data_IF_619039615254
#
_entry.id   IF_619039615254
#
_cell.length_a   1.000
_cell.length_b   1.000
_cell.length_c   1.000
_cell.angle_alpha   90.00
_cell.angle_beta   90.00
_cell.angle_gamma   90.00
#
_symmetry.space_group_name_H-M   'P 1'
#
loop_
_entity.id
_entity.type
_entity.pdbx_description
1 polymer ?
#
# COMPACT_ATOMS: atom_id res chain seq x y z
N UNK A 1 -10.00 -16.22 28.41
CA UNK A 1 -10.67 -17.10 27.04
C UNK A 1 -9.78 -16.42 25.62
N UNK A 2 -9.19 -16.89 24.59
CA UNK A 2 -8.89 -15.72 23.21
C UNK A 2 -9.78 -15.28 22.37
N UNK A 3 -10.00 -14.04 22.13
CA UNK A 3 -11.36 -14.10 21.61
C UNK A 3 -11.37 -14.64 20.00
N UNK A 4 -12.70 -14.56 19.74
CA UNK A 4 -12.99 -15.79 18.55
C UNK A 4 -12.78 -14.76 17.71
N UNK A 5 -11.95 -14.59 16.37
CA UNK A 5 -11.87 -13.65 15.77
C UNK A 5 -11.82 -15.50 14.30
N UNK A 6 -12.60 -14.79 12.98
CA UNK A 6 -12.07 -15.71 11.95
C UNK A 6 -11.95 -15.01 10.78
N UNK A 7 -11.14 -15.20 9.45
CA UNK A 7 -10.34 -14.46 8.75
C UNK A 7 -11.81 -14.96 7.58
N UNK A 8 -12.15 -14.14 6.94
CA UNK A 8 -12.97 -14.26 6.39
C UNK A 8 -12.66 -14.46 4.43
N UNK A 9 -11.51 -14.48 4.82
CA UNK A 9 -10.88 -14.34 3.05
C UNK A 9 -9.45 -14.40 3.62
N UNK A 10 -8.73 -15.88 2.94
CA UNK A 10 -7.57 -15.92 2.88
C UNK A 10 -6.81 -16.85 1.33
N UNK A 11 -6.26 -15.60 1.02
CA UNK A 11 -5.39 -16.14 0.38
C UNK A 11 -3.94 -16.44 0.27
N UNK A 12 -3.92 -18.55 0.56
CA UNK A 12 -2.35 -18.76 0.51
C UNK A 12 -2.03 -19.07 -0.59
N UNK A 13 -1.42 -18.28 -1.42
CA UNK A 13 -0.21 -18.50 -2.31
C UNK A 13 0.71 -19.33 -1.98
N UNK A 14 1.74 -19.97 -2.07
CA UNK A 14 2.86 -20.98 -1.09
C UNK A 14 3.86 -20.46 -1.55
N UNK A 15 4.53 -20.15 -0.80
CA UNK A 15 5.89 -19.74 -0.39
C UNK A 15 6.94 -20.32 -1.57
N UNK A 16 7.14 -19.01 -2.15
CA UNK A 16 8.70 -19.22 -3.17
C UNK A 16 9.15 -17.67 -2.96
N UNK A 17 10.01 -17.60 -1.82
CA UNK A 17 11.01 -17.61 -2.21
C UNK A 17 11.52 -15.84 -3.12
N UNK A 18 12.55 -15.96 -2.20
CA UNK A 18 13.90 -15.46 -3.15
C UNK A 18 13.48 -13.62 -2.60
N UNK A 19 14.12 -13.91 -1.92
CA UNK A 19 15.03 -12.37 -1.48
C UNK A 19 15.88 -12.12 -2.65
N UNK A 20 14.98 -11.33 -3.45
CA UNK A 20 15.21 -10.83 -4.24
C UNK A 20 16.04 -9.48 -4.23
N UNK A 21 17.65 -9.77 -4.07
CA UNK A 21 18.30 -8.65 -4.15
C UNK A 21 18.88 -7.86 -5.54
N UNK A 22 18.13 -8.49 -6.43
CA UNK A 22 18.04 -8.50 -7.46
C UNK A 22 17.16 -8.43 -8.47
N UNK A 23 17.29 -7.25 -9.48
CA UNK A 23 16.53 -6.63 -10.39
C UNK A 23 16.45 -7.20 -11.37
N UNK A 24 18.10 -7.46 -11.51
CA UNK A 24 18.79 -7.25 -13.39
C UNK A 24 18.59 -8.73 -14.15
N UNK A 25 18.30 -9.93 -13.11
CA UNK A 25 18.61 -11.57 -14.01
C UNK A 25 17.21 -11.52 -13.56
N UNK A 26 15.78 -10.67 -13.17
CA UNK A 26 14.48 -11.32 -12.95
C UNK A 26 14.29 -12.58 -13.54
N UNK A 27 14.11 -12.46 -14.81
CA UNK A 27 13.97 -14.00 -15.41
C UNK A 27 14.54 -15.18 -15.13
N UNK A 28 16.63 -14.60 -14.61
CA UNK A 28 17.00 -15.87 -14.44
C UNK A 28 16.65 -16.23 -12.96
N UNK A 29 16.60 -15.59 -12.06
CA UNK A 29 16.46 -15.68 -10.69
C UNK A 29 15.35 -16.17 -10.44
N UNK A 30 14.17 -15.53 -11.25
CA UNK A 30 12.52 -15.99 -10.91
C UNK A 30 12.56 -17.00 -11.79
N UNK A 31 13.39 -17.80 -12.48
CA UNK A 31 13.54 -19.52 -13.38
C UNK A 31 14.08 -20.72 -12.34
N UNK A 32 15.30 -20.27 -11.70
CA UNK A 32 16.05 -20.92 -11.57
C UNK A 32 16.64 -20.62 -10.05
N UNK A 33 15.94 -19.73 -9.46
CA UNK A 33 15.89 -19.39 -7.99
C UNK A 33 17.53 -18.86 -7.47
N UNK A 34 18.26 -18.76 -8.86
CA UNK A 34 19.57 -17.81 -8.67
C UNK A 34 19.79 -17.25 -9.78
N UNK A 35 21.07 -16.47 -9.70
CA UNK A 35 21.84 -16.12 -11.12
C UNK A 35 23.26 -15.85 -10.33
N UNK A 36 24.16 -16.13 -11.69
CA UNK A 36 26.05 -16.32 -11.01
C UNK A 36 26.03 -14.17 -11.21
N UNK A 37 25.16 -13.76 -11.98
CA UNK A 37 25.75 -12.56 -11.88
C UNK A 37 25.76 -11.22 -10.47
N UNK A 38 25.04 -12.60 -9.31
CA UNK A 38 25.02 -11.82 -8.13
C UNK A 38 26.32 -11.61 -7.57
N UNK A 39 26.71 -12.72 -7.58
CA UNK A 39 28.52 -12.74 -7.43
C UNK A 39 29.39 -11.93 -7.34
N UNK A 40 28.99 -10.85 -8.84
CA UNK A 40 30.07 -10.25 -9.07
C UNK A 40 29.93 -8.73 -7.85
N UNK A 41 28.95 -8.64 -7.05
CA UNK A 41 28.92 -7.54 -6.03
C UNK A 41 28.35 -7.63 -4.98
N UNK A 42 29.00 -7.00 -3.89
CA UNK A 42 29.14 -7.43 -2.67
C UNK A 42 28.02 -7.15 -1.84
N UNK A 43 27.57 -7.22 -0.92
CA UNK A 43 26.86 -7.09 -0.14
C UNK A 43 25.89 -4.98 0.11
N UNK A 44 27.25 -4.05 -0.12
CA UNK A 44 27.37 -2.57 0.15
C UNK A 44 26.83 -2.11 -1.44
N UNK A 45 27.73 -2.70 -2.25
CA UNK A 45 27.12 -2.15 -3.64
C UNK A 45 25.74 -2.70 -4.01
N UNK A 46 24.83 -3.81 -3.51
CA UNK A 46 24.00 -4.05 -3.28
C UNK A 46 22.49 -3.31 -2.98
N UNK A 47 22.97 -2.58 -1.71
CA UNK A 47 22.51 -1.76 -0.62
C UNK A 47 22.28 -0.92 -0.98
N UNK A 48 23.47 -0.04 -1.95
CA UNK A 48 23.38 0.92 -2.72
C UNK A 48 22.37 1.09 -3.66
N UNK A 49 23.11 0.12 -4.85
CA UNK A 49 21.61 0.38 -6.16
C UNK A 49 20.10 -0.08 -5.19
N UNK A 50 20.05 -0.86 -4.20
CA UNK A 50 18.68 -0.60 -3.60
C UNK A 50 17.92 0.43 -2.83
N UNK A 51 18.98 1.28 -2.63
CA UNK A 51 18.95 3.09 -2.03
C UNK A 51 18.20 3.50 -3.42
N UNK A 52 19.27 3.53 -4.73
CA UNK A 52 18.78 4.54 -6.17
C UNK A 52 17.38 3.48 -6.79
N UNK A 53 16.61 2.33 -6.03
CA UNK A 53 15.49 2.38 -6.73
C UNK A 53 14.59 2.57 -5.30
N UNK A 54 15.09 2.56 -4.19
CA UNK A 54 13.69 3.16 -2.92
C UNK A 54 13.59 4.48 -3.44
N UNK A 55 14.87 5.49 -3.62
CA UNK A 55 14.58 6.94 -4.45
C UNK A 55 13.51 6.79 -5.36
N UNK A 56 13.80 6.00 -6.41
CA UNK A 56 13.03 6.08 -7.79
C UNK A 56 11.40 6.03 -8.15
N UNK A 57 11.80 4.77 -6.65
CA UNK A 57 9.81 4.25 -6.60
C UNK A 57 9.20 5.21 -5.34
N UNK A 58 9.92 5.65 -4.07
CA UNK A 58 9.69 6.83 -3.50
C UNK A 58 9.31 8.44 -4.26
N UNK A 59 9.89 8.87 -5.16
CA UNK A 59 9.75 10.02 -6.06
C UNK A 59 8.71 9.82 -6.75
N UNK A 60 8.81 8.61 -7.64
CA UNK A 60 7.95 8.57 -9.26
C UNK A 60 6.45 8.21 -8.57
N UNK A 61 6.44 7.17 -7.24
CA UNK A 61 5.18 6.74 -7.27
C UNK A 61 4.60 6.76 -5.72
N UNK A 62 5.27 7.09 -4.66
CA UNK A 62 4.68 7.61 -3.28
C UNK A 62 4.95 8.43 -3.09
N UNK A 63 4.95 9.08 -1.71
CA UNK A 63 4.63 10.32 -1.02
C UNK A 63 5.23 11.56 -1.16
N UNK A 64 6.73 11.25 -2.30
CA UNK A 64 7.55 12.17 -2.57
C UNK A 64 7.01 12.50 -4.46
N UNK A 65 6.32 11.78 -4.77
CA UNK A 65 5.17 12.31 -6.07
C UNK A 65 3.99 13.44 -5.84
N UNK A 66 4.00 14.25 -6.39
CA UNK A 66 2.58 15.04 -6.55
C UNK A 66 1.37 14.55 -6.83
N UNK A 67 1.73 13.39 -8.21
CA UNK A 67 0.98 12.71 -8.59
C UNK A 67 0.33 11.07 -8.11
N UNK A 68 1.24 10.98 -7.22
CA UNK A 68 1.72 9.49 -6.25
C UNK A 68 0.11 9.05 -6.00
N UNK A 69 -0.50 9.96 -5.14
CA UNK A 69 -2.01 9.30 -4.73
C UNK A 69 -3.11 9.24 -5.40
N UNK A 70 -2.75 10.37 -6.50
CA UNK A 70 -3.49 9.81 -7.93
C UNK A 70 -3.53 8.60 -8.60
N UNK A 71 -2.34 8.68 -8.77
CA UNK A 71 -1.87 6.84 -9.49
C UNK A 71 -2.63 5.47 -8.86
N UNK A 72 -2.65 5.08 -7.59
CA UNK A 72 -3.56 4.39 -6.45
C UNK A 72 -4.85 4.76 -6.26
N UNK A 73 -5.46 5.83 -6.25
CA UNK A 73 -6.95 6.66 -5.48
C UNK A 73 -8.05 5.40 -6.18
N UNK A 74 -7.87 5.06 -7.76
CA UNK A 74 -8.69 4.03 -8.08
C UNK A 74 -8.80 3.46 -8.09
N UNK A 75 -8.18 2.35 -7.49
CA UNK A 75 -7.87 0.75 -6.95
C UNK A 75 -8.83 1.28 -5.43
N UNK A 76 -7.89 2.30 -4.45
CA UNK A 76 -8.74 2.32 -3.05
C UNK A 76 -10.27 2.63 -3.37
N UNK A 77 -10.68 3.35 -4.15
CA UNK A 77 -12.01 3.47 -4.61
C UNK A 77 -12.93 2.17 -4.61
N UNK A 78 -12.47 1.54 -5.28
CA UNK A 78 -13.04 -0.10 -5.40
C UNK A 78 -12.80 -0.71 -4.80
N UNK A 79 -11.43 -1.04 -3.95
CA UNK A 79 -11.35 -1.62 -2.00
C UNK A 79 -12.18 -1.41 -1.46
N UNK A 80 -12.88 0.17 -0.93
CA UNK A 80 -14.01 0.58 -0.21
C UNK A 80 -14.70 0.15 -0.80
N UNK A 81 -15.62 0.07 -2.22
CA UNK A 81 -16.74 -0.16 -2.94
C UNK A 81 -16.99 -1.66 -2.19
N UNK A 82 -16.12 -2.56 -2.32
CA UNK A 82 -15.88 -3.93 -1.92
C UNK A 82 -15.60 -4.60 -0.15
N UNK A 83 -15.23 -3.15 0.64
CA UNK A 83 -15.18 -3.79 1.93
C UNK A 83 -16.65 -2.93 2.56
N UNK A 84 -17.71 -1.84 1.97
CA UNK A 84 -18.91 -1.38 1.97
C UNK A 84 -19.77 -1.96 1.63
N UNK A 85 -19.55 -2.80 0.85
CA UNK A 85 -20.67 -3.31 -0.92
C UNK A 85 -21.14 -2.09 -1.02
N UNK A 86 -20.88 -1.07 -1.52
CA UNK A 86 -21.58 -0.42 -2.44
C UNK A 86 -21.37 0.35 -3.62
N UNK A 87 -22.22 0.05 -4.56
CA UNK A 87 -21.33 0.55 -5.65
C UNK A 87 -20.91 2.02 -6.38
N UNK A 88 -19.74 1.93 -6.84
CA UNK A 88 -19.19 3.22 -7.38
C UNK A 88 -20.30 3.68 -8.67
N UNK A 89 -21.61 4.42 -8.19
CA UNK A 89 -22.55 4.55 -9.50
C UNK A 89 -21.71 6.03 -10.60
N UNK A 90 -20.85 6.70 -10.06
CA UNK A 90 -20.36 7.96 -10.37
C UNK A 90 -18.62 7.56 -9.99
N UNK A 91 -18.19 8.38 -11.30
CA UNK A 91 -16.50 8.42 -11.12
C UNK A 91 -16.17 9.47 -11.29
N UNK A 92 -15.32 9.63 -10.38
CA UNK A 92 -14.43 11.23 -10.55
C UNK A 92 -13.03 10.82 -10.63
N UNK A 93 -12.37 9.15 -11.12
CA UNK A 93 -10.70 8.75 -10.94
C UNK A 93 -10.85 8.34 -12.45
N UNK A 94 -9.86 7.01 -12.17
CA UNK A 94 -9.81 6.80 -13.75
C UNK A 94 -10.46 4.90 -12.96
N UNK A 95 -11.61 5.05 -12.39
CA UNK A 95 -12.90 4.13 -12.16
C UNK A 95 -13.78 4.21 -13.02
N UNK A 96 -14.04 3.09 -14.08
CA UNK A 96 -14.84 2.96 -15.25
C UNK A 96 -16.77 2.83 -13.90
N UNK A 97 -17.40 4.01 -13.83
CA UNK A 97 -18.30 3.71 -13.34
C UNK A 97 -19.73 2.90 -14.20
N UNK A 98 -19.23 2.99 -15.52
CA UNK A 98 -20.43 1.77 -16.12
C UNK A 98 -19.82 0.42 -15.62
N UNK A 99 -18.87 -0.09 -15.28
CA UNK A 99 -18.57 -1.44 -15.13
C UNK A 99 -18.26 -1.44 -13.16
N UNK A 100 -18.29 -0.57 -12.82
CA UNK A 100 -18.19 -0.54 -11.04
C UNK A 100 -19.80 -0.62 -10.14
N UNK A 101 -20.89 -0.09 -11.31
CA UNK A 101 -21.89 0.25 -11.45
C UNK A 101 -23.22 -1.34 -11.40
N UNK A 102 -22.28 -2.17 -11.91
CA UNK A 102 -23.04 -2.99 -12.43
C UNK A 102 -22.54 -4.30 -11.92
N UNK A 103 -23.80 -5.14 -11.16
CA UNK A 103 -23.36 -6.10 -10.30
C UNK A 103 -23.08 -7.64 -10.79
N UNK A 104 -22.62 -7.99 -12.01
CA UNK A 104 -22.19 -8.68 -12.77
C UNK A 104 -21.08 -8.50 -13.41
N UNK A 105 -20.47 -7.32 -13.77
CA UNK A 105 -19.01 -6.95 -13.81
C UNK A 105 -18.08 -6.75 -12.54
N UNK A 106 -18.90 -6.26 -11.81
CA UNK A 106 -18.20 -5.96 -10.49
C UNK A 106 -19.06 -6.25 -9.29
N UNK A 107 -19.23 -7.70 -9.12
CA UNK A 107 -19.89 -8.26 -8.11
C UNK A 107 -19.05 -7.91 -6.49
N UNK A 108 -19.75 -7.45 -5.70
CA UNK A 108 -20.00 -7.20 -4.42
C UNK A 108 -19.71 -8.29 -3.38
N UNK A 109 -20.20 -9.20 -3.64
CA UNK A 109 -20.53 -10.78 -2.87
C UNK A 109 -19.81 -11.70 -2.80
N UNK A 110 -18.84 -11.48 -2.77
CA UNK A 110 -17.55 -12.31 -3.59
C UNK A 110 -17.14 -12.75 -2.16
N UNK A 111 -16.27 -13.88 -1.64
CA UNK A 111 -15.69 -14.15 -0.49
C UNK A 111 -14.09 -13.82 -0.52
N UNK A 112 -13.86 -13.90 -2.26
CA UNK A 112 -12.49 -13.30 -2.62
C UNK A 112 -12.57 -12.60 -3.96
N UNK A 113 -11.24 -11.82 -3.63
CA UNK A 113 -10.99 -10.90 -4.72
C UNK A 113 -9.78 -10.71 -5.38
N UNK A 114 -9.20 -11.01 -6.41
CA UNK A 114 -7.70 -11.23 -7.11
C UNK A 114 -7.80 -10.04 -7.61
N UNK A 115 -6.95 -8.94 -7.79
CA UNK A 115 -5.95 -7.77 -8.76
C UNK A 115 -4.80 -8.28 -9.05
N UNK A 116 -4.76 -8.33 -10.09
CA UNK A 116 -3.29 -8.50 -10.79
C UNK A 116 -2.83 -7.29 -11.31
N UNK A 117 -1.04 -7.01 -11.17
CA UNK A 117 -1.27 -5.16 -11.16
C UNK A 117 0.84 -5.66 -10.93
N UNK A 118 1.39 -4.14 -11.30
CA UNK A 118 2.51 -4.06 -11.31
C UNK A 118 2.55 -3.65 -9.90
N UNK A 119 3.85 -3.53 -9.42
CA UNK A 119 4.79 -3.14 -7.83
C UNK A 119 4.36 -1.85 -7.70
N UNK A 120 4.84 -1.16 -8.86
CA UNK A 120 4.72 0.49 -8.93
C UNK A 120 3.19 0.79 -8.23
N UNK A 121 2.09 0.14 -8.59
CA UNK A 121 0.66 0.52 -8.28
C UNK A 121 0.24 -0.32 -6.74
N UNK A 122 1.38 -0.81 -6.33
CA UNK A 122 0.77 -1.61 -4.78
C UNK A 122 1.48 -0.29 -4.15
N UNK A 123 2.40 -0.11 -4.47
CA UNK A 123 3.46 1.66 -3.95
C UNK A 123 2.38 2.57 -3.60
N UNK A 124 1.76 2.98 -5.11
CA UNK A 124 0.72 3.95 -5.42
C UNK A 124 -0.89 3.55 -4.49
N UNK A 125 -0.70 2.68 -3.93
CA UNK A 125 -2.47 2.39 -3.49
C UNK A 125 -1.84 2.53 -1.70
N UNK A 126 -1.15 2.01 -1.38
CA UNK A 126 -0.52 2.38 0.47
C UNK A 126 -0.41 4.32 0.16
N UNK A 127 0.40 4.82 -0.73
CA UNK A 127 0.50 6.24 -0.65
C UNK A 127 -1.00 6.80 -0.77
N UNK A 128 -1.64 6.53 -1.80
CA UNK A 128 -3.34 6.94 -1.59
C UNK A 128 -4.10 6.99 -0.32
N UNK A 129 -3.82 5.58 0.20
CA UNK A 129 -4.69 5.02 1.79
C UNK A 129 -3.66 5.98 2.77
N UNK A 130 -2.65 6.61 2.44
CA UNK A 130 -1.72 7.31 3.57
C UNK A 130 -1.40 6.25 4.94
N UNK A 131 -0.83 5.25 4.50
CA UNK A 131 -0.26 4.21 5.31
C UNK A 131 1.05 5.01 5.48
N UNK A 132 0.98 5.73 6.64
CA UNK A 132 2.47 6.87 6.88
C UNK A 132 3.26 6.02 7.67
N UNK A 133 3.18 4.40 7.61
CA UNK A 133 4.84 4.01 7.76
C UNK A 133 5.67 4.09 6.92
N UNK A 134 5.23 4.58 5.29
CA UNK A 134 5.95 4.98 4.83
C UNK A 134 6.46 6.04 3.95
N UNK A 135 6.07 6.71 5.21
CA UNK A 135 6.02 8.50 4.26
C UNK A 135 7.46 8.84 4.90
N UNK A 136 8.73 8.00 5.34
CA UNK A 136 9.84 8.87 5.34
C UNK A 136 10.74 9.03 4.39
N UNK A 137 10.93 9.87 3.86
CA UNK A 137 11.64 9.90 2.51
C UNK A 137 13.09 9.26 2.54
N UNK A 138 13.62 8.20 1.60
CA UNK A 138 14.90 7.95 1.55
C UNK A 138 15.84 9.44 1.14
N UNK A 139 17.10 9.26 1.89
CA UNK A 139 17.93 10.17 1.89
C UNK A 139 18.47 10.35 0.66
N UNK A 140 19.08 11.40 -0.05
CA UNK A 140 19.58 11.74 -1.13
C UNK A 140 20.90 11.53 -1.10
N UNK A 141 21.23 11.55 0.21
CA UNK A 141 23.00 12.16 0.43
C UNK A 141 23.38 11.33 1.57
N UNK A 142 23.19 10.58 1.90
CA UNK A 142 23.29 9.87 3.25
C UNK A 142 23.54 8.32 2.16
N UNK A 143 25.03 7.85 2.58
CA UNK A 143 25.13 6.25 2.61
C UNK A 143 26.29 5.89 3.61
N UNK A 144 26.14 5.10 3.76
CA UNK A 144 24.80 3.59 3.47
C UNK A 144 23.43 4.39 3.92
N UNK A 145 22.54 3.88 3.60
CA UNK A 145 21.18 4.22 3.63
C UNK A 145 20.95 3.68 5.02
N UNK A 146 20.25 4.46 5.41
CA UNK A 146 19.75 4.51 7.04
C UNK A 146 18.96 2.69 7.34
N UNK A 147 19.43 2.24 8.02
CA UNK A 147 18.81 0.65 7.99
C UNK A 147 17.47 0.58 8.43
N UNK A 148 17.23 1.39 9.55
CA UNK A 148 15.58 1.55 10.11
C UNK A 148 14.62 2.20 9.00
N UNK A 149 15.00 2.51 7.99
CA UNK A 149 14.04 2.90 6.81
C UNK A 149 13.14 2.42 6.68
N UNK A 150 12.27 2.62 6.51
CA UNK A 150 10.84 1.92 6.74
C UNK A 150 10.08 1.52 5.21
N UNK A 151 10.73 2.66 4.17
CA UNK A 151 10.40 2.65 2.61
C UNK A 151 11.83 1.76 2.31
N UNK A 152 11.63 0.39 2.62
CA UNK A 152 12.62 -0.74 1.53
C UNK A 152 11.78 -1.41 0.04
N UNK A 153 11.86 -1.01 -1.08
CA UNK A 153 11.42 -1.42 -1.97
C UNK A 153 11.41 -3.36 -1.82
N UNK A 154 12.81 -3.40 -1.49
CA UNK A 154 12.81 -4.93 -2.27
C UNK A 154 11.81 -5.56 -0.88
N UNK A 155 11.65 -5.09 -0.01
CA UNK A 155 10.98 -5.40 0.92
C UNK A 155 9.16 -5.72 0.94
N UNK A 156 9.09 -4.22 0.07
CA UNK A 156 8.03 -3.96 -0.06
C UNK A 156 6.92 -4.37 -1.46
N UNK A 157 7.82 -4.86 -2.23
CA UNK A 157 7.42 -5.05 -3.53
C UNK A 157 8.78 -6.00 -4.61
N UNK A 158 8.75 -7.43 -3.57
CA UNK A 158 9.51 -8.38 -3.95
C UNK A 158 8.73 -8.78 -5.14
N UNK A 159 9.53 -9.90 -5.90
CA UNK A 159 8.94 -10.26 -7.36
C UNK A 159 7.89 -11.45 -7.21
N UNK A 160 6.90 -11.37 -7.31
CA UNK A 160 5.93 -11.77 -6.78
C UNK A 160 5.03 -11.36 -5.70
N UNK A 161 5.41 -9.81 -5.08
CA UNK A 161 5.11 -9.12 -3.90
C UNK A 161 3.09 -9.09 -4.43
N UNK A 162 2.28 -8.91 -3.35
CA UNK A 162 1.30 -8.92 -2.83
C UNK A 162 1.07 -8.20 -1.61
N UNK A 163 -0.47 -7.85 -2.06
CA UNK A 163 -0.78 -6.74 -0.61
C UNK A 163 -2.25 -7.28 -0.40
N UNK A 164 -2.25 -7.81 0.59
CA UNK A 164 -3.58 -9.07 0.85
C UNK A 164 -4.21 -7.44 2.03
N UNK A 165 -5.40 -7.43 1.53
CA UNK A 165 -6.74 -7.07 2.54
C UNK A 165 -7.55 -7.34 3.28
N UNK A 166 -7.57 -8.37 4.46
CA UNK A 166 -8.48 -9.29 5.22
C UNK A 166 -9.73 -8.53 6.19
N UNK A 167 -10.79 -8.87 5.60
CA UNK A 167 -11.45 -8.41 6.60
C UNK A 167 -12.23 -9.97 7.55
N UNK A 168 -11.91 -9.28 9.14
CA UNK A 168 -11.93 -10.36 10.17
C UNK A 168 -13.38 -9.78 11.42
N UNK A 169 -14.04 -11.08 11.49
CA UNK A 169 -15.01 -10.88 12.01
C UNK A 169 -15.11 -11.13 13.54
N UNK A 170 -15.08 -10.49 14.73
CA UNK A 170 -14.99 -10.72 16.13
C UNK A 170 -16.07 -10.79 16.86
N UNK A 171 -16.69 -11.77 17.71
CA UNK A 171 -17.88 -11.65 18.76
C UNK A 171 -17.74 -9.69 19.80
N UNK A 172 -16.68 -9.27 19.64
CA UNK A 172 -16.04 -8.46 20.04
C UNK A 172 -16.37 -7.18 19.82
N UNK A 173 -16.64 -5.93 20.29
CA UNK A 173 -15.68 -4.91 19.58
C UNK A 173 -14.43 -4.33 19.99
N UNK A 174 -13.93 -4.75 21.07
CA UNK A 174 -13.04 -4.42 21.46
C UNK A 174 -12.23 -5.86 21.54
N UNK A 175 -11.60 -6.79 20.70
CA UNK A 175 -11.29 -7.98 21.25
C UNK A 175 -9.66 -7.50 21.54
N UNK A 176 -8.90 -8.96 22.18
CA UNK A 176 -8.05 -9.07 22.79
C UNK A 176 -7.50 -8.65 21.94
N UNK A 177 -5.86 -7.80 21.56
CA UNK A 177 -4.92 -7.75 20.37
C UNK A 177 -3.56 -9.13 20.97
N UNK A 178 -3.59 -9.46 20.00
CA UNK A 178 -2.68 -10.77 19.87
C UNK A 178 -1.64 -10.49 18.92
N UNK A 179 -0.31 -9.86 19.24
CA UNK A 179 0.97 -10.20 18.80
C UNK A 179 1.17 -11.81 17.86
N UNK A 180 0.67 -11.91 16.03
CA UNK A 180 1.01 -12.75 15.48
C UNK A 180 2.20 -12.53 15.19
N UNK A 181 3.08 -14.10 15.64
CA UNK A 181 4.16 -14.63 15.09
C UNK A 181 3.92 -14.77 13.87
N UNK A 182 4.94 -15.07 13.11
CA UNK A 182 4.69 -15.29 11.41
C UNK A 182 4.50 -16.35 11.27
N UNK A 183 4.43 -17.53 11.88
CA UNK A 183 4.34 -18.93 11.71
C UNK A 183 2.96 -19.58 12.56
N UNK A 184 2.51 -18.91 13.21
CA UNK A 184 1.37 -19.42 14.38
C UNK A 184 0.05 -19.69 13.30
N UNK A 185 -0.51 -20.69 12.80
CA UNK A 185 -1.50 -21.70 12.33
C UNK A 185 -2.58 -21.63 13.80
N UNK A 186 -3.65 -20.78 13.77
CA UNK A 186 -4.57 -20.95 14.69
C UNK A 186 -6.05 -22.23 13.79
N UNK A 187 -5.92 -22.75 14.83
CA UNK A 187 -7.18 -24.17 14.60
C UNK A 187 -8.08 -23.47 14.96
N UNK A 188 -8.53 -21.89 16.07
CA UNK A 188 -9.56 -21.68 16.13
C UNK A 188 -10.18 -21.49 15.63
N UNK A 189 -9.90 -20.80 14.12
CA UNK A 189 -10.87 -20.32 13.04
C UNK A 189 -11.96 -21.34 12.99
N UNK A 190 -11.86 -22.97 12.95
CA UNK A 190 -12.37 -24.01 12.34
C UNK A 190 -13.71 -24.47 13.71
N UNK A 191 -15.04 -24.35 12.71
CA UNK A 191 -16.10 -24.54 14.04
C UNK A 191 -16.54 -22.57 14.51
N UNK A 192 -16.00 -21.86 13.45
CA UNK A 192 -16.55 -20.59 14.24
C UNK A 192 -17.42 -19.83 12.99
N UNK A 193 -18.88 -19.67 13.67
CA UNK A 193 -19.84 -19.26 13.18
C UNK A 193 -19.83 -18.23 12.73
N UNK A 194 -20.36 -17.71 11.28
CA UNK A 194 -20.42 -16.67 10.84
C UNK A 194 -21.33 -14.71 11.94
N UNK A 195 -22.47 -16.18 11.98
CA UNK A 195 -22.94 -15.38 12.97
C UNK A 195 -22.81 -14.45 14.40
N UNK A 196 -21.75 -14.82 14.98
CA UNK A 196 -20.94 -14.69 15.90
C UNK A 196 -20.36 -13.24 15.76
N UNK A 197 -20.08 -12.94 13.91
CA UNK A 197 -19.11 -12.19 14.18
C UNK A 197 -19.96 -10.48 13.65
N UNK A 198 -20.45 -10.30 14.89
CA UNK A 198 -20.99 -9.26 15.12
C UNK A 198 -20.01 -8.09 15.05
N UNK A 199 -18.87 -7.84 15.12
CA UNK A 199 -18.03 -6.66 14.79
C UNK A 199 -17.03 -7.17 13.32
N UNK A 200 -16.69 -6.27 12.60
CA UNK A 200 -15.50 -5.71 11.71
C UNK A 200 -14.34 -5.49 11.76
N UNK A 201 -13.79 -6.15 11.19
CA UNK A 201 -12.31 -5.56 11.48
C UNK A 201 -11.07 -5.37 9.69
N UNK A 202 -10.44 -4.51 9.63
CA UNK A 202 -9.29 -4.58 8.64
C UNK A 202 -8.24 -4.83 9.05
N UNK A 203 -7.74 -5.54 8.80
CA UNK A 203 -6.16 -5.98 8.57
C UNK A 203 -5.13 -5.71 7.43
N UNK A 204 -4.23 -5.45 7.45
CA UNK A 204 -3.55 -5.36 5.98
C UNK A 204 -2.27 -6.36 6.19
N UNK A 205 -1.96 -6.68 5.03
CA UNK A 205 -0.41 -7.02 4.98
C UNK A 205 0.40 -7.09 3.54
N UNK A 206 1.65 -6.71 3.40
CA UNK A 206 2.59 -6.42 2.17
C UNK A 206 3.49 -7.68 2.58
N UNK A 207 3.15 -8.65 1.45
CA UNK A 207 3.58 -9.90 1.73
C UNK A 207 3.37 -10.53 2.68
N UNK A 208 4.00 -11.49 3.46
CA UNK A 208 3.89 -12.02 4.68
C UNK A 208 3.53 -11.12 5.86
N UNK A 209 4.33 -9.56 5.97
CA UNK A 209 4.14 -8.82 6.77
C UNK A 209 2.52 -8.25 7.27
N UNK A 210 2.47 -7.72 8.75
CA UNK A 210 1.23 -7.17 8.77
C UNK A 210 1.27 -6.02 8.83
N UNK A 211 1.09 -4.62 8.13
CA UNK A 211 0.94 -4.22 7.83
C UNK A 211 0.55 -2.81 9.19
N UNK A 212 1.37 -2.20 9.74
CA UNK A 212 0.92 -1.50 11.16
C UNK A 212 -0.23 -0.18 10.36
N UNK A 213 -1.60 -0.80 10.88
CA UNK A 213 -2.38 -0.03 10.42
C UNK A 213 -2.45 1.71 11.45
N UNK A 214 -1.93 1.55 12.51
CA UNK A 214 -2.15 2.90 13.97
C UNK A 214 -1.44 3.13 13.10
N UNK A 215 -0.42 3.58 11.79
CA UNK A 215 -0.07 4.84 11.23
C UNK A 215 -0.55 5.26 10.12
N UNK A 216 -1.88 4.58 9.87
CA UNK A 216 -3.25 5.31 8.81
C UNK A 216 -3.21 6.54 8.99
N UNK A 217 -3.18 7.25 8.44
CA UNK A 217 -3.44 8.93 8.04
C UNK A 217 -3.41 9.48 9.82
N UNK A 218 -2.13 9.47 9.83
CA UNK A 218 -1.60 10.52 11.02
C UNK A 218 -1.98 9.43 12.59
N UNK A 219 -2.82 7.94 12.53
CA UNK A 219 -2.79 7.13 13.19
C UNK A 219 -4.41 6.84 13.58
N UNK A 220 -5.20 7.19 12.72
CA UNK A 220 -7.06 6.91 12.35
C UNK A 220 -7.44 5.17 12.98
N UNK A 221 -6.35 4.44 13.05
CA UNK A 221 -6.66 3.13 13.53
C UNK A 221 -5.83 2.75 15.01
N UNK A 222 -5.42 3.76 15.98
CA UNK A 222 -3.99 3.94 16.79
C UNK A 222 -4.76 3.19 18.23
N UNK A 223 -3.55 2.44 18.81
CA UNK A 223 -3.78 1.66 19.74
C UNK A 223 -4.21 -0.48 19.85
N UNK A 224 -3.82 -0.69 18.55
CA UNK A 224 -3.43 -1.91 18.52
C UNK A 224 -2.42 -2.27 17.97
N UNK A 225 -1.96 -3.50 18.48
CA UNK A 225 -0.70 -4.14 18.32
C UNK A 225 -0.72 -5.20 17.15
N UNK A 226 -1.71 -5.72 17.13
CA UNK A 226 -2.49 -6.98 15.91
C UNK A 226 -2.53 -6.43 14.71
N UNK A 227 -2.39 -5.13 14.15
CA UNK A 227 -2.81 -4.46 13.03
C UNK A 227 -4.23 -4.59 12.88
N UNK A 228 -5.26 -4.94 13.77
CA UNK A 228 -6.59 -4.56 13.12
C UNK A 228 -6.91 -2.83 12.92
N UNK A 229 -7.69 -2.77 12.48
CA UNK A 229 -8.73 -1.61 12.28
C UNK A 229 -10.10 -1.60 12.45
N UNK A 230 -11.02 -1.60 13.44
CA UNK A 230 -12.39 -1.31 13.46
C UNK A 230 -12.76 -1.28 11.25
N UNK A 231 -13.46 -1.72 10.71
CA UNK A 231 -13.75 -1.48 9.32
C UNK A 231 -14.73 0.17 9.61
N UNK A 232 -15.07 0.68 10.18
CA UNK A 232 -15.86 1.99 10.55
C UNK A 232 -15.23 2.70 10.15
N UNK A 233 -13.77 2.55 11.15
CA UNK A 233 -12.76 3.22 11.48
C UNK A 233 -11.99 4.02 10.31
N UNK A 234 -11.50 2.51 9.87
CA UNK A 234 -10.64 2.65 8.09
C UNK A 234 -11.68 2.86 7.39
N UNK A 235 -12.74 3.00 7.06
CA UNK A 235 -13.88 3.61 6.41
C UNK A 235 -13.39 4.85 5.99
N UNK A 236 -13.68 5.33 7.03
CA UNK A 236 -13.86 6.90 8.01
C UNK A 236 -12.81 7.43 7.75
N UNK A 237 -11.74 7.16 7.95
CA UNK A 237 -10.08 7.44 7.58
C UNK A 237 -9.85 7.81 6.29
N UNK A 238 -10.52 7.01 4.89
CA UNK A 238 -10.39 7.26 3.50
C UNK A 238 -11.63 8.25 3.23
N UNK A 239 -12.40 8.65 3.81
CA UNK A 239 -13.40 9.61 3.28
C UNK A 239 -12.41 10.82 2.19
N UNK A 240 -11.48 11.52 2.61
CA UNK A 240 -10.49 12.37 2.14
C UNK A 240 -9.41 12.15 1.04
N UNK A 241 -9.62 11.06 1.26
CA UNK A 241 -8.20 10.36 -0.12
C UNK A 241 -8.54 10.43 -1.36
N UNK A 242 -9.79 10.73 -1.92
CA UNK A 242 -9.76 11.67 -3.03
C UNK A 242 -9.28 13.25 -3.00
N UNK A 243 -9.89 13.86 -1.97
CA UNK A 243 -9.21 14.95 -2.26
C UNK A 243 -7.98 15.33 -2.28
N UNK A 244 -7.45 14.22 -1.17
CA UNK A 244 -6.02 14.28 -0.88
C UNK A 244 -4.99 13.75 -2.32
N UNK A 245 -5.93 13.13 -3.26
CA UNK A 245 -5.04 12.57 -4.31
C UNK A 245 -5.43 13.63 -5.36
N UNK A 246 -6.11 14.33 -5.23
CA UNK A 246 -5.70 15.85 -6.16
C UNK A 246 -6.15 15.84 -7.41
N UNK A 247 -6.57 14.05 -7.96
CA UNK A 247 -6.66 13.92 -9.48
C UNK A 247 -7.02 14.31 -10.35
N UNK A 248 -8.04 15.19 -10.01
CA UNK A 248 -8.34 16.00 -11.91
C UNK A 248 -7.11 17.12 -11.90
N UNK A 249 -6.64 17.74 -11.14
CA UNK A 249 -5.20 18.40 -11.62
C UNK A 249 -3.98 17.25 -11.81
N UNK A 250 -3.68 16.22 -11.29
CA UNK A 250 -2.80 15.24 -11.30
C UNK A 250 -2.68 15.01 -12.19
N UNK A 251 -3.55 14.70 -13.28
CA UNK A 251 -4.50 13.52 -14.25
C UNK A 251 -4.69 14.60 -15.68
N UNK A 252 -5.30 16.00 -15.68
CA UNK A 252 -5.59 17.13 -16.42
C UNK A 252 -5.03 18.27 -16.23
N UNK A 253 -4.19 18.43 -15.18
CA UNK A 253 -3.83 20.01 -14.41
C UNK A 253 -3.03 20.67 -15.85
N UNK A 254 -2.66 21.73 -16.25
CA UNK A 254 -1.54 22.54 -16.67
C UNK A 254 -0.11 22.72 -16.64
N UNK A 255 0.38 21.51 -16.53
CA UNK A 255 1.44 21.13 -15.70
C UNK A 255 2.61 22.28 -16.68
N UNK A 256 3.67 22.78 -15.74
CA UNK A 256 4.84 23.80 -16.18
C UNK A 256 5.76 23.20 -15.13
N UNK A 257 6.21 22.24 -16.24
CA UNK A 257 7.86 21.85 -15.44
C UNK A 257 9.03 23.41 -15.68
N UNK A 258 9.23 23.56 -14.42
CA UNK A 258 10.35 25.01 -14.12
C UNK A 258 11.95 24.64 -14.94
N UNK A 259 11.97 25.57 -15.84
CA UNK A 259 13.10 25.27 -16.81
C UNK A 259 14.26 25.56 -15.97
N UNK A 260 14.83 24.73 -15.86
CA UNK A 260 16.12 24.34 -14.75
C UNK A 260 16.90 25.52 -15.97
N UNK A 261 17.40 26.51 -15.67
CA UNK A 261 18.09 27.46 -16.35
C UNK A 261 18.97 27.07 -15.84
N UNK A 262 20.43 27.06 -15.88
CA UNK A 262 21.46 26.92 -15.38
C UNK A 262 22.22 25.76 -16.10
N UNK A 263 21.69 24.63 -16.47
CA UNK A 263 22.52 22.96 -16.23
C UNK A 263 21.76 22.60 -15.18
N UNK A 264 21.78 22.98 -14.32
CA UNK A 264 21.24 22.21 -13.17
C UNK A 264 19.71 20.92 -13.88
N UNK A 265 19.99 19.67 -13.20
CA UNK A 265 18.91 18.72 -13.47
C UNK A 265 17.90 19.17 -12.39
N UNK A 266 16.74 19.03 -13.12
CA UNK A 266 15.33 19.53 -12.22
C UNK A 266 15.42 18.41 -10.77
N UNK A 267 15.89 18.41 -9.77
CA UNK A 267 15.71 18.36 -8.55
C UNK A 267 14.72 17.91 -7.38
N UNK A 268 13.44 17.53 -8.51
CA UNK A 268 11.93 17.17 -7.59
C UNK A 268 11.67 18.65 -6.89
N UNK A 269 11.88 19.33 -6.76
CA UNK A 269 11.57 20.79 -5.64
C UNK A 269 10.37 21.10 -6.32
N UNK A 270 8.75 21.05 -5.56
CA UNK A 270 7.58 21.61 -5.78
C UNK A 270 8.04 23.01 -5.40
N UNK A 271 7.27 24.09 -6.44
CA UNK A 271 7.46 25.31 -6.03
C UNK A 271 6.23 25.84 -5.88
N UNK A 272 5.82 26.09 -4.46
CA UNK A 272 4.21 26.47 -3.73
C UNK A 272 3.80 27.70 -4.46
N UNK A 273 2.93 27.90 -4.64
CA UNK A 273 2.15 28.93 -5.57
C UNK A 273 2.68 29.21 -7.27
N UNK A 274 2.92 28.91 -7.89
CA UNK A 274 3.28 28.32 -9.58
C UNK A 274 2.23 28.06 -9.96
N UNK A 275 1.38 28.62 -10.50
CA UNK A 275 0.52 27.93 -12.06
C UNK A 275 0.94 26.81 -12.37
N UNK A 276 0.49 25.89 -12.31
CA UNK A 276 1.01 24.64 -12.91
C UNK A 276 1.66 23.51 -12.29
N UNK A 277 1.70 24.22 -10.74
CA UNK A 277 2.68 23.19 -9.52
C UNK A 277 1.65 22.49 -8.43
N UNK A 278 1.84 21.58 -8.16
CA UNK A 278 0.74 20.96 -6.81
C UNK A 278 1.55 21.75 -6.29
N UNK A 279 0.69 22.30 -5.35
CA UNK A 279 1.32 22.36 -3.60
C UNK A 279 1.48 20.95 -3.25
N UNK A 280 2.78 20.82 -2.57
CA UNK A 280 2.89 19.56 -1.61
C UNK A 280 1.85 19.56 -0.81
N UNK A 281 0.61 18.76 -0.90
CA UNK A 281 -0.57 18.54 -0.05
C UNK A 281 0.10 17.73 1.48
N UNK A 282 1.03 18.98 1.98
CA UNK A 282 1.12 18.18 3.29
C UNK A 282 -0.07 18.00 3.96
N UNK A 283 -0.18 16.36 4.40
CA UNK A 283 -1.31 16.35 5.31
C UNK A 283 -1.59 17.56 6.18
N UNK A 284 -3.27 17.63 6.56
CA UNK A 284 -3.52 18.57 7.49
C UNK A 284 -2.95 18.25 8.58
N UNK A 285 -2.15 19.14 9.42
CA UNK A 285 -1.30 19.11 10.78
C UNK A 285 -2.51 18.62 11.83
N UNK A 286 -2.43 17.94 11.94
CA UNK A 286 -3.44 16.84 12.99
C UNK A 286 -3.60 17.81 14.13
N UNK A 287 -4.42 18.62 14.13
CA UNK A 287 -5.32 19.13 15.48
C UNK A 287 -6.22 18.46 15.91
#
# INVERSE_FOLDING_TARGET
MPCNCSVLTVCTLPRTLCYDRNLMPGSETGFLGMSDFCDFFTADEWDGFEQTLDIAYYYDYSFGNPTGRAQGIGYLQELLARLTHQYITVSNSSVNSTITNNPQDFPLDRPFYADFTHDDIIVSVMTAMSLDYFREAPSLTQYPPNPDRHFYLSKMTPFGGHLITEVIGCSSANPTAVQQERVQYYPTQYGYSPSNATHKFVRMRLNNGILPLDTLRGGACKGRIDGMCALDKFVASQNNSYALSNYDYACFGNWTVANTTNGNDYDGTVYLGQPGILENTQPPSSD
#
